data_IF_402193751808
#
_entry.id   IF_402193751808
#
_cell.length_a   1.000
_cell.length_b   1.000
_cell.length_c   1.000
_cell.angle_alpha   90.00
_cell.angle_beta   90.00
_cell.angle_gamma   90.00
#
_symmetry.space_group_name_H-M   'P 1'
#
loop_
_entity.id
_entity.type
_entity.pdbx_description
1 polymer ?
#
# COMPACT_ATOMS: atom_id res chain seq x y z
N UNK A 1 -11.30 -18.19 -3.92
CA UNK A 1 -11.29 -18.16 -5.43
C UNK A 1 -12.10 -16.98 -6.29
N UNK A 2 -12.80 -16.86 -5.42
CA UNK A 2 -13.91 -15.42 -6.16
C UNK A 2 -13.26 -14.33 -6.45
N UNK A 3 -12.20 -13.96 -5.44
CA UNK A 3 -11.04 -12.76 -5.22
C UNK A 3 -10.16 -13.04 -6.39
N UNK A 4 -9.54 -13.96 -7.17
CA UNK A 4 -8.36 -14.25 -7.61
C UNK A 4 -9.22 -13.66 -8.64
N UNK A 5 -10.30 -14.29 -9.20
CA UNK A 5 -11.25 -13.93 -10.58
C UNK A 5 -11.46 -12.27 -10.95
N UNK A 6 -11.89 -11.41 -9.77
CA UNK A 6 -11.66 -10.85 -9.31
C UNK A 6 -10.71 -9.41 -10.11
N UNK A 7 -9.65 -9.86 -9.46
CA UNK A 7 -8.20 -9.39 -9.75
C UNK A 7 -7.74 -9.65 -11.32
N UNK A 8 -8.01 -10.79 -11.59
CA UNK A 8 -8.13 -11.15 -13.09
C UNK A 8 -8.84 -10.71 -14.05
N UNK A 9 -9.68 -9.91 -13.94
CA UNK A 9 -11.12 -9.67 -14.97
C UNK A 9 -10.61 -8.23 -14.85
N UNK A 10 -10.39 -7.31 -13.41
CA UNK A 10 -9.64 -5.97 -13.56
C UNK A 10 -8.08 -5.80 -14.44
N UNK A 11 -7.45 -7.17 -14.27
CA UNK A 11 -6.44 -6.90 -14.86
C UNK A 11 -6.76 -7.46 -16.56
N UNK A 12 -7.81 -7.80 -16.91
CA UNK A 12 -8.55 -8.31 -18.27
C UNK A 12 -8.88 -6.92 -19.39
N UNK A 13 -9.39 -6.37 -18.18
CA UNK A 13 -10.71 -5.16 -18.53
C UNK A 13 -9.30 -3.89 -18.91
N UNK A 14 -8.26 -3.93 -18.69
CA UNK A 14 -7.07 -2.77 -18.38
C UNK A 14 -6.42 -3.23 -19.80
N UNK A 15 -6.57 -4.03 -20.40
CA UNK A 15 -5.82 -4.96 -21.39
C UNK A 15 -5.92 -4.55 -22.98
N UNK A 16 -7.06 -4.25 -23.13
CA UNK A 16 -7.51 -3.87 -24.20
C UNK A 16 -7.46 -2.38 -24.69
N UNK A 17 -7.20 -1.63 -23.76
CA UNK A 17 -6.65 0.08 -23.61
C UNK A 17 -5.57 0.14 -24.29
N UNK A 18 -4.71 -1.07 -24.08
CA UNK A 18 -2.95 -0.90 -24.51
C UNK A 18 -3.01 -1.29 -25.65
N UNK A 19 -3.82 -1.99 -26.33
CA UNK A 19 -3.99 -2.45 -28.00
C UNK A 19 -3.94 -1.58 -29.00
N UNK A 20 -4.65 -0.34 -28.61
CA UNK A 20 -5.01 0.43 -29.87
C UNK A 20 -3.71 1.57 -29.62
N UNK A 21 -2.70 1.89 -28.68
CA UNK A 21 -1.83 2.32 -29.07
C UNK A 21 -0.82 2.27 -30.04
N UNK A 22 -1.10 3.03 -31.24
CA UNK A 22 0.01 2.69 -32.28
C UNK A 22 0.98 3.60 -31.92
N UNK A 23 1.61 4.34 -31.04
CA UNK A 23 2.35 4.83 -30.17
C UNK A 23 3.12 3.55 -29.16
N UNK A 24 3.85 3.17 -28.97
CA UNK A 24 4.87 2.54 -28.05
C UNK A 24 4.48 2.81 -26.50
N UNK A 25 4.34 2.09 -25.90
CA UNK A 25 3.86 2.16 -24.51
C UNK A 25 4.85 1.89 -24.01
N UNK A 26 5.72 2.26 -23.34
CA UNK A 26 7.35 2.14 -22.61
C UNK A 26 6.91 1.10 -21.32
N UNK A 27 7.89 0.14 -21.36
CA UNK A 27 7.70 -1.04 -19.79
C UNK A 27 8.75 -0.09 -18.89
N UNK A 28 8.22 -0.27 -17.48
CA UNK A 28 9.32 0.22 -16.46
C UNK A 28 9.17 -0.52 -15.39
N UNK A 29 10.42 -0.83 -15.34
CA UNK A 29 10.37 -1.89 -13.84
C UNK A 29 11.48 -1.07 -12.72
N UNK A 30 11.61 -1.51 -11.02
CA UNK A 30 12.41 -0.55 -10.59
C UNK A 30 12.08 -0.69 -9.56
N UNK A 31 12.86 -0.28 -8.00
CA UNK A 31 12.77 -0.82 -6.46
C UNK A 31 12.60 0.47 -5.74
N UNK A 32 11.78 0.73 -5.00
CA UNK A 32 10.93 2.03 -4.11
C UNK A 32 11.37 1.59 -2.49
N UNK A 33 12.30 2.65 -1.80
CA UNK A 33 12.62 2.13 -0.52
C UNK A 33 12.28 3.76 0.23
N UNK A 34 11.51 3.46 1.30
CA UNK A 34 11.61 4.84 2.01
C UNK A 34 11.04 4.59 3.54
N UNK A 35 9.91 5.06 3.66
CA UNK A 35 9.20 5.29 4.91
C UNK A 35 7.83 5.65 5.39
N UNK A 36 7.33 4.87 5.84
CA UNK A 36 5.60 5.59 6.07
C UNK A 36 5.81 5.88 7.26
N UNK A 37 5.20 6.99 7.51
CA UNK A 37 4.62 7.65 9.14
C UNK A 37 3.18 7.18 9.16
N UNK A 38 2.91 6.77 9.83
CA UNK A 38 1.46 5.99 10.40
C UNK A 38 0.95 6.88 11.47
N UNK A 39 -0.10 7.05 11.57
CA UNK A 39 -1.09 7.69 12.42
C UNK A 39 -2.16 6.47 12.71
N UNK A 40 -2.15 6.12 13.90
CA UNK A 40 -3.02 5.58 14.52
C UNK A 40 -4.76 6.13 14.49
N UNK A 41 -5.67 6.27 14.43
CA UNK A 41 -6.71 6.91 13.99
C UNK A 41 -7.60 6.60 15.28
N UNK A 42 -7.96 4.96 14.94
CA UNK A 42 -9.03 4.08 15.97
C UNK A 42 -8.58 2.49 15.71
N UNK A 43 -9.05 2.20 16.86
CA UNK A 43 -9.01 0.38 16.57
C UNK A 43 -10.77 0.23 17.61
N UNK A 44 -10.91 -1.30 17.01
CA UNK A 44 -12.05 -1.91 17.48
C UNK A 44 -11.75 -3.30 17.86
N UNK A 45 -11.67 -3.83 18.96
CA UNK A 45 -11.71 -5.20 19.05
C UNK A 45 -11.95 -5.73 20.03
N UNK A 46 -12.90 -6.97 19.16
CA UNK A 46 -14.04 -8.30 20.75
C UNK A 46 -12.97 -9.35 20.37
N UNK A 47 -13.09 -9.67 21.48
CA UNK A 47 -12.34 -10.80 22.40
C UNK A 47 -13.09 -11.55 23.36
N UNK A 48 -12.75 -12.64 23.82
CA UNK A 48 -13.09 -13.58 25.30
C UNK A 48 -11.50 -13.86 25.85
N UNK A 49 -12.14 -13.22 26.96
CA UNK A 49 -10.95 -13.19 27.74
C UNK A 49 -9.85 -14.64 28.09
N UNK A 50 -9.08 -14.65 28.56
CA UNK A 50 -8.79 -16.14 29.25
C UNK A 50 -9.72 -16.45 30.79
N UNK A 51 -10.13 -15.36 31.41
CA UNK A 51 -11.31 -15.59 32.27
C UNK A 51 -12.82 -15.89 31.74
N UNK A 52 -12.73 -15.55 30.54
CA UNK A 52 -14.60 -16.36 29.61
C UNK A 52 -15.37 -15.21 29.66
N UNK A 53 -14.62 -13.67 29.98
CA UNK A 53 -15.86 -12.31 29.29
C UNK A 53 -15.03 -11.53 28.37
N UNK A 54 -16.54 -11.52 27.40
CA UNK A 54 -16.55 -11.19 26.50
C UNK A 54 -15.87 -9.84 26.85
N UNK A 55 -15.09 -9.28 26.13
CA UNK A 55 -14.48 -7.95 25.90
C UNK A 55 -14.18 -7.15 24.63
N UNK A 56 -15.06 -5.98 24.60
CA UNK A 56 -15.58 -5.27 23.42
C UNK A 56 -15.25 -3.92 23.22
N UNK A 57 -13.69 -3.44 22.69
CA UNK A 57 -12.89 -2.16 23.18
C UNK A 57 -12.93 -1.07 21.46
N UNK A 58 -13.07 -0.02 22.21
CA UNK A 58 -13.14 0.78 20.62
C UNK A 58 -12.18 1.84 21.53
N UNK A 59 -11.25 2.39 20.92
CA UNK A 59 -10.16 3.06 20.87
C UNK A 59 -10.20 4.46 20.10
N UNK A 60 -9.75 5.63 19.62
CA UNK A 60 -9.47 6.41 19.63
C UNK A 60 -7.81 6.93 20.06
N UNK A 61 -7.13 6.74 19.52
CA UNK A 61 -5.45 6.82 20.25
C UNK A 61 -5.15 7.52 19.01
N UNK A 62 -4.04 8.55 19.12
CA UNK A 62 -3.37 9.12 17.85
C UNK A 62 -2.25 8.79 18.29
N UNK A 63 -1.75 7.35 18.27
CA UNK A 63 -0.36 7.06 18.24
C UNK A 63 0.38 7.01 16.99
N UNK A 64 1.64 8.06 16.83
CA UNK A 64 2.15 8.01 15.75
C UNK A 64 3.44 6.49 15.50
N UNK A 65 3.78 6.20 14.28
CA UNK A 65 4.83 5.18 14.39
C UNK A 65 5.56 5.48 12.82
N UNK A 66 6.60 5.18 12.64
CA UNK A 66 7.45 5.28 11.79
C UNK A 66 7.70 3.84 11.26
N UNK A 67 7.66 3.54 10.08
CA UNK A 67 8.00 2.21 9.17
C UNK A 67 8.46 2.17 8.34
N UNK A 68 9.64 1.06 7.81
CA UNK A 68 10.11 1.03 6.17
C UNK A 68 9.24 0.73 5.55
N UNK A 69 9.44 0.43 4.31
CA UNK A 69 9.23 -0.38 3.04
C UNK A 69 9.97 -0.18 2.21
N UNK A 70 10.10 -1.43 1.62
CA UNK A 70 10.60 -2.06 0.43
C UNK A 70 9.83 -2.81 -0.45
N UNK A 71 9.90 -1.74 -1.96
CA UNK A 71 8.84 -2.28 -3.10
C UNK A 71 9.61 -2.29 -4.27
N UNK A 72 9.71 -3.77 -5.15
CA UNK A 72 9.41 -3.66 -6.36
C UNK A 72 8.30 -3.44 -6.92
N UNK A 73 8.42 -2.41 -7.93
CA UNK A 73 7.53 -1.85 -9.15
C UNK A 73 7.56 -2.13 -10.33
N UNK A 74 6.61 -2.81 -11.03
CA UNK A 74 6.48 -3.07 -12.42
C UNK A 74 5.22 -2.23 -13.00
N UNK A 75 5.49 -1.82 -14.08
CA UNK A 75 4.72 -1.18 -14.98
C UNK A 75 4.61 -0.62 -16.17
N UNK A 76 3.72 0.19 -17.07
CA UNK A 76 3.65 0.56 -18.35
C UNK A 76 3.45 2.38 -18.50
N UNK A 77 4.37 2.90 -18.99
CA UNK A 77 4.00 4.34 -19.35
C UNK A 77 3.14 4.80 -20.97
N UNK A 78 2.42 5.19 -21.01
CA UNK A 78 1.84 5.61 -22.28
C UNK A 78 1.33 7.17 -22.16
N UNK A 79 2.00 8.00 -23.06
CA UNK A 79 2.24 9.16 -22.55
C UNK A 79 2.08 10.41 -21.13
N UNK A 80 1.18 10.23 -20.84
CA UNK A 80 1.43 10.83 -19.88
C UNK A 80 0.73 10.02 -18.56
N UNK A 81 -0.04 9.25 -18.86
CA UNK A 81 -0.32 7.97 -18.09
C UNK A 81 0.66 7.07 -17.99
N UNK A 82 0.88 6.35 -16.34
CA UNK A 82 1.70 5.39 -16.12
C UNK A 82 0.51 4.47 -15.03
N UNK A 83 0.78 3.01 -15.55
CA UNK A 83 0.23 1.96 -14.67
C UNK A 83 1.18 1.05 -14.02
N UNK A 84 1.41 0.80 -13.00
CA UNK A 84 2.33 -0.16 -11.51
C UNK A 84 1.58 -0.78 -11.15
N UNK A 85 2.29 -1.65 -11.53
CA UNK A 85 2.08 -3.18 -9.96
C UNK A 85 3.11 -2.58 -8.76
N UNK A 86 3.00 -2.65 -7.46
CA UNK A 86 3.69 -2.93 -6.70
C UNK A 86 3.64 -3.84 -5.68
N UNK A 87 4.66 -4.04 -5.48
CA UNK A 87 5.11 -5.50 -4.40
C UNK A 87 6.11 -5.44 -3.46
N UNK A 88 5.78 -6.13 -2.59
CA UNK A 88 7.21 -6.41 -1.31
C UNK A 88 7.05 -6.32 0.03
N UNK A 89 7.64 -4.85 0.94
CA UNK A 89 7.61 -4.95 2.22
C UNK A 89 6.91 -3.88 3.15
N UNK A 90 6.10 -3.94 3.58
CA UNK A 90 5.40 -2.38 4.16
C UNK A 90 5.22 -2.71 5.98
N UNK A 91 5.77 -1.91 6.21
CA UNK A 91 5.38 -1.84 7.71
C UNK A 91 4.06 -1.11 8.13
N UNK A 92 2.96 -1.71 9.09
CA UNK A 92 1.46 -0.94 9.09
C UNK A 92 1.44 -0.23 9.96
N UNK A 93 1.69 -0.87 11.39
CA UNK A 93 1.82 -0.34 12.70
C UNK A 93 3.19 -1.04 13.66
N UNK A 94 3.32 -0.99 14.94
CA UNK A 94 4.33 -1.19 15.53
C UNK A 94 4.18 -2.51 15.17
N UNK A 95 5.03 -3.49 15.53
CA UNK A 95 5.10 -5.12 15.03
C UNK A 95 4.31 -5.88 13.74
N UNK A 96 3.58 -4.57 13.09
CA UNK A 96 2.85 -5.18 11.86
C UNK A 96 2.82 -4.70 10.71
N UNK A 97 3.72 -6.15 9.58
CA UNK A 97 3.97 -6.05 8.61
C UNK A 97 3.45 -6.88 7.50
N UNK A 98 2.87 -6.77 6.93
CA UNK A 98 2.35 -7.09 5.43
C UNK A 98 3.28 -6.86 4.07
N UNK A 99 2.83 -8.03 3.28
CA UNK A 99 3.39 -8.11 2.18
C UNK A 99 1.92 -7.39 1.15
N UNK A 100 2.59 -5.86 0.47
CA UNK A 100 1.42 -5.06 -0.11
C UNK A 100 1.37 -5.85 -1.86
N UNK A 101 -0.04 -5.79 -2.34
CA UNK A 101 0.20 -5.87 -3.68
C UNK A 101 -0.58 -4.56 -4.03
N UNK A 102 -0.25 -4.02 -4.99
CA UNK A 102 -0.60 -2.23 -5.21
C UNK A 102 -1.25 -1.97 -6.42
N UNK A 103 -1.67 -1.77 -6.64
CA UNK A 103 -1.90 -0.92 -8.01
C UNK A 103 -1.80 0.41 -7.88
N UNK A 104 -0.82 1.13 -8.75
CA UNK A 104 -0.70 2.84 -8.91
C UNK A 104 -1.18 3.33 -10.10
N UNK A 105 -1.99 3.99 -10.11
CA UNK A 105 -2.47 4.72 -11.31
C UNK A 105 -1.78 6.18 -11.47
N UNK A 106 -0.71 6.46 -12.24
CA UNK A 106 -0.19 8.23 -12.35
C UNK A 106 -0.52 8.90 -13.63
N UNK A 107 -0.71 10.26 -13.07
CA UNK A 107 -0.57 11.07 -14.15
C UNK A 107 0.24 12.48 -14.47
N UNK A 108 1.46 12.57 -15.39
CA UNK A 108 2.32 13.30 -15.41
C UNK A 108 1.87 14.70 -15.65
N UNK A 109 1.90 15.56 -15.09
CA UNK A 109 1.58 17.33 -15.32
C UNK A 109 2.37 17.77 -16.16
N UNK A 110 3.77 17.68 -16.81
CA UNK A 110 4.01 18.06 -17.88
C UNK A 110 4.31 16.61 -19.15
N UNK A 111 4.74 17.19 -20.28
CA UNK A 111 5.14 16.44 -21.58
C UNK A 111 6.20 15.77 -21.22
N UNK A 112 5.71 13.75 -21.70
CA UNK A 112 6.88 13.58 -21.54
C UNK A 112 8.52 13.93 -22.54
N UNK A 113 9.49 13.31 -22.06
CA UNK A 113 10.64 13.77 -22.37
C UNK A 113 11.37 15.30 -22.05
N UNK A 114 11.02 15.55 -20.62
CA UNK A 114 11.42 16.72 -20.05
C UNK A 114 12.18 16.26 -19.00
N UNK A 115 13.30 16.17 -18.29
CA UNK A 115 14.50 15.70 -17.66
C UNK A 115 13.90 15.84 -16.23
N UNK A 116 12.76 16.40 -16.02
CA UNK A 116 12.39 16.63 -14.66
C UNK A 116 11.03 17.12 -15.05
N UNK A 117 10.19 16.08 -14.14
CA UNK A 117 8.82 16.17 -14.37
C UNK A 117 8.12 15.91 -13.04
N UNK A 118 6.86 16.27 -12.56
CA UNK A 118 6.02 16.04 -11.41
C UNK A 118 4.62 15.06 -12.05
N UNK A 119 4.54 14.21 -11.50
CA UNK A 119 3.11 13.51 -11.23
C UNK A 119 2.08 13.36 -10.07
N UNK A 120 1.17 13.33 -10.58
CA UNK A 120 0.08 12.60 -9.58
C UNK A 120 -0.16 11.55 -9.52
N UNK A 121 -0.87 10.74 -8.33
CA UNK A 121 -0.68 9.86 -8.48
C UNK A 121 -1.68 8.86 -7.01
N UNK A 122 -2.40 7.52 -7.63
CA UNK A 122 -3.46 7.21 -6.76
C UNK A 122 -3.04 5.79 -6.58
N UNK A 123 -3.08 5.42 -5.57
CA UNK A 123 -2.72 3.91 -5.49
C UNK A 123 -4.21 3.32 -4.28
N UNK A 124 -4.19 1.61 -4.47
CA UNK A 124 -5.40 1.12 -4.11
C UNK A 124 -4.98 -0.54 -4.09
N UNK A 125 -4.75 -1.22 -3.47
CA UNK A 125 -4.71 -2.91 -2.67
C UNK A 125 -5.18 -3.34 -1.79
N UNK A 126 -4.30 -4.42 -1.53
CA UNK A 126 -3.74 -5.33 -0.73
C UNK A 126 -2.75 -5.83 0.06
N UNK A 127 -3.17 -5.86 1.50
CA UNK A 127 -1.92 -6.21 2.14
C UNK A 127 -2.11 -7.63 2.88
N UNK A 128 -1.17 -8.49 2.17
CA UNK A 128 -1.22 -9.91 2.61
C UNK A 128 -0.04 -10.20 3.95
N UNK A 129 -0.99 -11.00 4.42
CA UNK A 129 -0.29 -11.45 5.88
C UNK A 129 -0.42 -12.78 6.36
N UNK A 130 0.50 -13.24 6.84
CA UNK A 130 0.39 -14.91 7.08
C UNK A 130 -0.71 -15.36 8.50
N UNK A 131 -1.77 -15.64 8.17
CA UNK A 131 -2.93 -16.39 9.22
C UNK A 131 -3.70 -15.16 9.60
N UNK A 132 -4.02 -13.67 8.73
CA UNK A 132 -4.64 -12.86 8.87
C UNK A 132 -5.66 -12.50 7.91
N UNK A 133 -6.66 -11.70 8.57
CA UNK A 133 -7.03 -11.07 7.06
C UNK A 133 -7.02 -10.17 6.33
N UNK A 134 -7.14 -9.79 5.04
CA UNK A 134 -6.47 -9.11 4.05
C UNK A 134 -6.81 -8.12 4.36
N UNK A 135 -5.60 -6.97 4.60
CA UNK A 135 -5.50 -5.74 4.82
C UNK A 135 -6.04 -4.90 3.63
N UNK A 136 -6.77 -3.32 3.62
CA UNK A 136 -6.61 -2.92 2.32
C UNK A 136 -5.54 -1.52 2.72
N UNK A 137 -4.98 -1.17 1.82
CA UNK A 137 -4.28 0.31 1.54
C UNK A 137 -4.69 1.03 0.60
N UNK A 138 -4.93 2.18 0.68
CA UNK A 138 -4.62 3.16 -0.55
C UNK A 138 -4.44 4.58 0.00
N UNK A 139 -4.20 5.15 -1.20
CA UNK A 139 -2.75 6.38 -0.85
C UNK A 139 -3.39 7.33 -2.45
N UNK A 140 -2.73 8.71 -1.82
CA UNK A 140 -2.51 9.25 -3.03
C UNK A 140 -1.45 10.18 -2.57
N UNK A 141 -0.70 10.59 -4.02
CA UNK A 141 0.52 11.87 -3.68
C UNK A 141 1.00 12.04 -4.86
N UNK A 142 2.16 12.68 -4.74
CA UNK A 142 3.04 13.22 -5.57
C UNK A 142 4.20 12.61 -5.80
N UNK A 143 4.67 12.40 -7.23
CA UNK A 143 6.03 11.80 -7.42
C UNK A 143 6.69 13.17 -8.56
N UNK A 144 8.21 13.44 -7.91
CA UNK A 144 8.97 14.55 -8.62
C UNK A 144 10.19 12.91 -9.50
N UNK A 145 9.98 13.04 -10.75
CA UNK A 145 10.99 12.58 -11.50
C UNK A 145 12.20 13.12 -12.16
N UNK A 146 13.52 12.67 -11.38
CA UNK A 146 14.61 13.08 -12.34
C UNK A 146 14.99 11.76 -13.26
N UNK A 147 15.27 12.05 -14.34
CA UNK A 147 15.72 11.59 -15.46
C UNK A 147 17.55 11.64 -15.13
N UNK A 148 18.09 10.37 -15.15
CA UNK A 148 19.44 10.15 -15.10
C UNK A 148 20.66 9.90 -15.64
N UNK A 149 19.49 9.09 -16.77
CA UNK A 149 19.77 8.97 -18.12
C UNK A 149 18.46 8.79 -19.06
N UNK A 150 18.79 8.21 -20.35
CA UNK A 150 17.89 7.42 -21.09
C UNK A 150 16.85 6.21 -20.58
N UNK A 151 17.50 5.62 -19.88
CA UNK A 151 17.04 4.06 -19.47
C UNK A 151 17.39 4.53 -17.80
N UNK A 152 17.41 5.56 -17.08
CA UNK A 152 17.47 5.64 -15.59
C UNK A 152 16.27 6.59 -15.54
N UNK A 153 15.26 6.56 -14.09
CA UNK A 153 15.40 7.41 -13.71
C UNK A 153 15.28 7.21 -12.05
N UNK A 154 15.03 8.86 -11.48
CA UNK A 154 14.98 8.74 -9.92
C UNK A 154 13.75 9.40 -9.19
N UNK A 155 12.84 8.38 -9.12
CA UNK A 155 11.73 9.22 -8.16
C UNK A 155 11.46 9.81 -7.30
N UNK A 156 11.14 10.62 -6.44
CA UNK A 156 10.91 10.93 -5.57
C UNK A 156 9.41 10.91 -5.06
N UNK A 157 8.72 10.52 -4.07
CA UNK A 157 7.72 10.18 -3.67
C UNK A 157 6.96 10.28 -2.56
N UNK A 158 5.75 11.82 -2.64
CA UNK A 158 5.52 11.82 -0.99
C UNK A 158 3.66 11.84 -1.30
N UNK A 159 3.43 11.38 0.11
CA UNK A 159 1.96 11.29 -0.17
C UNK A 159 1.31 11.05 0.93
N UNK A 160 -0.06 10.65 0.71
CA UNK A 160 -1.21 10.34 2.36
C UNK A 160 -1.47 8.87 1.78
N UNK A 161 -1.37 8.12 3.07
CA UNK A 161 -2.09 6.83 2.43
C UNK A 161 -2.76 6.11 3.91
N UNK A 162 -3.60 5.74 3.91
CA UNK A 162 -4.83 5.28 4.37
C UNK A 162 -4.64 3.41 4.05
N UNK A 163 -4.30 3.06 5.31
CA UNK A 163 -4.55 1.73 5.90
C UNK A 163 -5.50 1.18 6.32
N UNK A 164 -6.39 -0.56 6.12
CA UNK A 164 -7.11 -0.77 7.36
C UNK A 164 -6.20 -1.79 7.34
N UNK A 165 -6.47 -2.44 8.59
CA UNK A 165 -5.53 -3.88 9.35
C UNK A 165 -6.39 -4.66 10.53
N UNK A 166 -5.65 -5.68 10.64
CA UNK A 166 -5.97 -6.48 11.48
C UNK A 166 -5.20 -6.87 12.51
N UNK A 167 -4.79 -5.88 13.76
CA UNK A 167 -3.66 -6.21 14.25
C UNK A 167 -3.65 -7.26 15.39
N UNK A 168 -2.71 -7.83 15.78
CA UNK A 168 -2.72 -8.35 17.41
C UNK A 168 -3.68 -8.02 18.36
N UNK A 169 -4.53 -8.63 19.00
CA UNK A 169 -5.15 -8.33 20.59
C UNK A 169 -4.36 -8.90 21.10
N UNK A 170 -3.60 -8.14 22.09
CA UNK A 170 -3.44 -8.69 23.34
C UNK A 170 -4.45 -8.85 24.70
N UNK A 171 -4.74 -9.42 25.43
CA UNK A 171 -5.63 -9.17 26.83
C UNK A 171 -4.96 -8.51 27.92
N UNK A 172 -5.55 -7.70 28.16
CA UNK A 172 -5.82 -6.54 28.77
C UNK A 172 -5.49 -7.49 30.29
N UNK A 173 -6.18 -8.68 30.37
CA UNK A 173 -5.68 -9.05 32.27
C UNK A 173 -4.94 -10.01 32.28
N UNK A 174 -4.63 -10.49 30.88
CA UNK A 174 -3.87 -11.60 30.95
C UNK A 174 -2.39 -11.33 30.63
N UNK A 175 -2.17 -10.50 29.93
CA UNK A 175 -0.64 -9.59 29.36
C UNK A 175 -0.47 -10.95 27.93
N UNK A 176 -1.29 -11.58 27.72
CA UNK A 176 -1.19 -12.37 26.52
C UNK A 176 -1.57 -11.95 25.59
N UNK A 177 -1.38 -12.66 24.68
CA UNK A 177 -1.83 -12.33 22.76
C UNK A 177 -2.61 -13.35 22.89
N UNK A 178 -4.23 -12.62 22.36
CA UNK A 178 -5.50 -13.41 22.52
C UNK A 178 -5.65 -14.61 21.31
N UNK A 179 -5.50 -15.74 21.84
CA UNK A 179 -5.72 -16.91 20.67
C UNK A 179 -6.74 -16.69 19.91
N UNK A 180 -6.36 -17.05 18.45
CA UNK A 180 -7.71 -16.65 17.26
C UNK A 180 -9.03 -17.21 17.69
N UNK A 181 -8.90 -18.29 18.41
CA UNK A 181 -10.45 -18.97 18.55
C UNK A 181 -11.26 -17.97 19.33
N UNK A 182 -10.47 -17.19 20.42
CA UNK A 182 -11.44 -16.63 21.23
C UNK A 182 -11.51 -14.90 20.63
N UNK A 183 -10.92 -14.50 19.15
CA UNK A 183 -10.78 -13.33 18.76
C UNK A 183 -11.97 -13.29 17.64
N UNK A 184 -13.23 -12.71 18.35
CA UNK A 184 -14.47 -12.45 17.31
C UNK A 184 -13.84 -10.99 16.28
N UNK A 185 -13.22 -9.85 16.42
CA UNK A 185 -13.07 -8.69 15.66
C UNK A 185 -11.96 -8.35 16.15
N UNK A 186 -11.09 -7.80 15.26
CA UNK A 186 -9.67 -6.81 15.37
C UNK A 186 -9.45 -5.65 13.96
N UNK A 187 -9.89 -4.84 14.18
CA UNK A 187 -9.58 -3.50 13.09
C UNK A 187 -9.07 -2.72 13.51
N UNK A 188 -8.19 -2.02 12.71
CA UNK A 188 -7.35 -0.99 13.18
C UNK A 188 -7.44 0.00 11.38
N UNK A 189 -7.86 1.02 11.70
CA UNK A 189 -7.82 2.42 10.77
C UNK A 189 -6.08 3.28 11.14
N UNK A 190 -5.69 3.41 10.12
CA UNK A 190 -4.24 4.17 10.26
C UNK A 190 -4.32 4.98 9.16
N UNK A 191 -4.02 6.78 9.00
CA UNK A 191 -3.78 7.43 7.79
C UNK A 191 -2.21 7.58 8.32
N UNK A 192 -1.28 8.04 7.36
CA UNK A 192 -0.12 8.15 7.19
C UNK A 192 0.65 8.99 5.81
N UNK A 193 1.80 9.60 6.24
CA UNK A 193 2.68 10.22 5.34
C UNK A 193 3.99 9.01 4.94
N UNK A 194 3.38 8.74 3.37
CA UNK A 194 4.81 7.90 2.81
C UNK A 194 5.80 8.45 2.20
N UNK A 195 6.82 8.95 2.52
CA UNK A 195 8.06 9.66 1.60
C UNK A 195 9.11 8.10 1.18
N UNK A 196 8.91 8.08 -0.25
CA UNK A 196 10.07 7.41 -0.82
C UNK A 196 10.43 8.20 -1.62
N UNK A 197 11.48 7.04 -2.03
CA UNK A 197 12.64 7.26 -3.36
C UNK A 197 12.33 5.95 -4.01
N UNK A 198 12.60 5.93 -5.33
CA UNK A 198 12.56 4.75 -6.43
C UNK A 198 13.52 5.15 -7.39
N UNK A 199 14.31 3.78 -7.99
CA UNK A 199 14.72 4.08 -9.01
C UNK A 199 14.45 3.04 -10.05
N UNK A 200 14.36 3.54 -11.49
CA UNK A 200 13.23 3.23 -12.17
C UNK A 200 13.95 2.73 -13.72
N UNK A 201 13.51 1.90 -14.14
CA UNK A 201 14.31 1.17 -15.66
C UNK A 201 13.64 1.30 -16.65
#
# INVERSE_FOLDING_TARGET
MKQLRLILACLALTFPLLTKAGERASFRYGMEWGVNSAIHVGSHSSYISGEGYLVDSRSLDFRSHINGEVMGLIGLEYKRLGLYVRSGYMGLQKEECVVPVLLRSSFALSRSGVEKHGSIYIEGGCGLQKSKPVSAVTGTGYVYRLRLSEKLALDMNGGLRISYSHPDVYDKYAEQKVPKESLGLSNSLNIGLALTIALVF
#
